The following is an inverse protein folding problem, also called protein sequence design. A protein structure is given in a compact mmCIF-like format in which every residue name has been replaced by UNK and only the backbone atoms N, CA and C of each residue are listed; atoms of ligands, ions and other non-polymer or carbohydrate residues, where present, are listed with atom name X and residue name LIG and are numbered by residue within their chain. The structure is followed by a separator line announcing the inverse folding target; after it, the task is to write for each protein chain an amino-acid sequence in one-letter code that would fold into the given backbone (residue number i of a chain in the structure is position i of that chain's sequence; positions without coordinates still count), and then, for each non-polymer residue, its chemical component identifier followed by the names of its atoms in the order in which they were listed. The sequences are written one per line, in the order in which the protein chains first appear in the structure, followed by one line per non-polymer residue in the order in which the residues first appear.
data_IF_268434294850
#
_entry.id   IF_268434294850
#
_cell.length_a   1.000
_cell.length_b   1.000
_cell.length_c   1.000
_cell.angle_alpha   90.00
_cell.angle_beta   90.00
_cell.angle_gamma   90.00
#
_symmetry.space_group_name_H-M   'P 1'
#
loop_
_entity.id
_entity.type
_entity.pdbx_description
1 polymer ?
#
# COMPACT_ATOMS: atom_id res chain seq x y z
N UNK A 1 4.97 12.84 -22.22
CA UNK A 1 3.51 12.14 -21.30
C UNK A 1 4.19 11.07 -20.52
N UNK A 2 4.19 10.88 -19.14
CA UNK A 2 4.65 9.70 -18.83
C UNK A 2 3.48 8.54 -18.32
N UNK A 3 3.35 8.27 -19.63
CA UNK A 3 2.84 6.92 -19.37
C UNK A 3 2.08 5.89 -18.24
N UNK A 4 3.09 5.88 -17.19
CA UNK A 4 2.80 5.29 -16.21
C UNK A 4 1.83 6.07 -14.94
N UNK A 5 1.85 7.25 -15.19
CA UNK A 5 0.59 7.95 -14.31
C UNK A 5 -0.72 7.93 -15.16
N UNK A 6 -0.92 7.97 -16.18
CA UNK A 6 -2.06 7.47 -16.98
C UNK A 6 -2.73 6.47 -16.72
N UNK A 7 -2.47 5.00 -16.37
CA UNK A 7 -2.70 3.89 -16.22
C UNK A 7 -2.81 3.59 -14.42
N UNK A 8 -2.44 4.41 -13.49
CA UNK A 8 -2.36 4.46 -12.52
C UNK A 8 -4.14 5.06 -11.98
N UNK A 9 -5.02 4.83 -10.78
CA UNK A 9 -6.38 4.98 -10.73
C UNK A 9 -6.24 6.44 -10.10
N UNK A 10 -5.36 6.40 -9.92
CA UNK A 10 -4.88 8.20 -8.49
C UNK A 10 -3.13 8.44 -8.75
N UNK A 11 -2.65 9.00 -9.00
CA UNK A 11 -1.36 10.42 -8.83
C UNK A 11 -1.10 9.90 -7.70
N UNK A 12 -1.40 9.69 -6.15
CA UNK A 12 -0.89 9.68 -5.02
C UNK A 12 -0.27 8.05 -5.28
N UNK A 13 -1.50 6.96 -5.42
CA UNK A 13 -0.93 6.03 -5.61
C UNK A 13 0.37 5.49 -6.44
N UNK A 14 0.36 6.16 -7.33
CA UNK A 14 1.67 5.86 -7.92
C UNK A 14 3.11 6.65 -7.38
N UNK A 15 2.74 8.18 -6.76
CA UNK A 15 3.52 8.40 -5.97
C UNK A 15 4.29 7.39 -4.77
N UNK A 16 3.24 6.82 -4.69
CA UNK A 16 3.21 5.62 -3.18
C UNK A 16 4.55 4.50 -3.40
N UNK A 17 3.87 3.98 -4.61
CA UNK A 17 4.87 2.82 -5.17
C UNK A 17 5.63 3.38 -5.78
N UNK A 18 6.51 4.25 -6.44
CA UNK A 18 7.66 5.13 -6.37
C UNK A 18 8.52 4.95 -5.19
N UNK A 19 7.87 5.61 -4.20
CA UNK A 19 8.41 5.44 -2.62
C UNK A 19 9.07 4.65 -2.39
N UNK A 20 7.96 3.69 -2.17
CA UNK A 20 8.49 2.19 -1.84
C UNK A 20 9.56 1.31 -2.74
N UNK A 21 9.39 1.17 -3.44
CA UNK A 21 10.57 1.18 -4.81
C UNK A 21 11.74 1.91 -4.57
N UNK A 22 11.88 3.22 -4.49
CA UNK A 22 13.03 3.91 -4.18
C UNK A 22 13.69 3.61 -2.82
N UNK A 23 12.78 3.47 -1.70
CA UNK A 23 13.03 2.85 -0.46
C UNK A 23 13.40 1.89 -0.08
N UNK A 24 13.22 0.37 -1.15
CA UNK A 24 13.79 -1.16 -1.56
C UNK A 24 15.24 -0.83 -1.95
N UNK A 25 15.34 -0.25 -2.92
CA UNK A 25 16.84 -0.17 -3.82
C UNK A 25 17.59 0.87 -2.99
N UNK A 26 17.60 1.77 -2.44
CA UNK A 26 17.99 2.59 -1.11
C UNK A 26 18.68 1.21 -0.07
N UNK A 27 18.02 0.61 0.56
CA UNK A 27 18.01 -0.55 1.79
C UNK A 27 18.80 -1.34 0.97
N UNK A 28 18.73 -1.81 -0.15
CA UNK A 28 19.59 -2.80 -1.05
C UNK A 28 21.37 -2.08 -1.07
N UNK A 29 20.81 -0.88 -1.52
CA UNK A 29 22.43 -0.68 -1.63
C UNK A 29 23.12 -0.21 -0.10
N UNK A 30 22.82 0.25 0.86
CA UNK A 30 23.00 -0.01 2.01
C UNK A 30 23.67 -1.41 2.32
N UNK A 31 22.86 -1.99 2.09
CA UNK A 31 23.12 -4.16 2.58
C UNK A 31 24.25 -4.37 1.77
N UNK A 32 24.51 -3.52 0.62
CA UNK A 32 25.85 -3.90 -0.39
C UNK A 32 27.18 -3.08 -0.02
N UNK A 33 26.43 -2.21 0.32
CA UNK A 33 27.93 -1.69 1.23
C UNK A 33 28.56 -1.96 2.66
N UNK A 34 27.51 -2.28 3.51
CA UNK A 34 28.02 -3.42 4.93
C UNK A 34 28.45 -4.56 4.25
N UNK A 35 28.06 -5.10 3.13
CA UNK A 35 28.54 -6.52 2.75
C UNK A 35 29.95 -6.47 2.57
N UNK A 36 30.15 -5.67 1.92
CA UNK A 36 31.50 -5.14 1.49
C UNK A 36 32.75 -4.68 2.28
N UNK A 37 32.24 -4.53 3.86
CA UNK A 37 32.81 -4.00 4.83
C UNK A 37 32.92 -5.32 5.31
N UNK A 38 32.31 -5.79 6.00
CA UNK A 38 32.00 -7.18 6.60
C UNK A 38 31.25 -8.01 6.23
N UNK A 39 31.32 -8.97 4.78
CA UNK A 39 30.83 -9.61 4.56
C UNK A 39 30.71 -11.19 5.34
N UNK A 40 31.31 -11.32 6.38
CA UNK A 40 31.20 -12.42 7.55
C UNK A 40 29.95 -12.09 8.82
N UNK A 41 29.50 -10.87 9.07
CA UNK A 41 28.10 -10.59 9.14
C UNK A 41 26.66 -10.91 8.43
N UNK A 42 26.88 -11.31 7.33
CA UNK A 42 25.75 -11.64 6.28
C UNK A 42 26.43 -13.07 5.88
N UNK A 43 25.00 -13.84 6.23
CA UNK A 43 24.65 -15.73 5.37
C UNK A 43 25.25 -15.54 4.22
N UNK A 44 25.30 -14.69 3.12
CA UNK A 44 25.76 -14.08 2.23
C UNK A 44 25.68 -12.82 1.43
N UNK A 45 25.30 -12.73 -0.05
CA UNK A 45 25.37 -11.14 -0.69
C UNK A 45 23.96 -11.03 -0.89
N UNK A 46 23.31 -9.37 -0.13
CA UNK A 46 22.54 -9.21 -0.22
C UNK A 46 22.05 -9.62 -1.68
N UNK A 47 20.59 -9.99 -1.29
CA UNK A 47 19.80 -10.48 -3.32
C UNK A 47 19.35 -8.49 -3.79
N UNK A 48 19.48 -8.64 -5.28
CA UNK A 48 18.93 -7.67 -5.73
C UNK A 48 17.82 -7.91 -5.87
N UNK A 49 17.22 -6.16 -5.42
CA UNK A 49 15.66 -6.15 -5.47
C UNK A 49 14.95 -6.29 -7.23
N UNK A 50 13.95 -7.31 -7.24
CA UNK A 50 13.29 -7.45 -8.44
C UNK A 50 11.99 -6.81 -8.38
N UNK A 51 11.45 -6.88 -10.10
CA UNK A 51 10.43 -6.51 -9.85
C UNK A 51 9.07 -7.84 -9.36
N UNK A 52 8.02 -7.22 -9.18
CA UNK A 52 6.78 -8.48 -8.37
C UNK A 52 6.25 -9.11 -10.03
N UNK A 53 6.39 -10.50 -9.50
CA UNK A 53 5.99 -11.27 -10.11
C UNK A 53 4.61 -10.92 -11.10
N UNK A 54 4.44 -11.26 -12.24
CA UNK A 54 2.77 -10.98 -12.71
C UNK A 54 1.99 -11.84 -12.01
N UNK A 55 1.01 -11.48 -11.82
CA UNK A 55 -0.41 -11.87 -10.89
C UNK A 55 -0.43 -12.03 -9.55
N UNK A 56 0.76 -11.83 -8.99
CA UNK A 56 0.58 -11.29 -7.34
C UNK A 56 0.40 -9.93 -7.04
N UNK A 57 -0.45 -10.44 -5.56
CA UNK A 57 -0.76 -9.08 -5.21
C UNK A 57 0.25 -8.45 -4.41
N UNK A 58 -0.26 -6.72 -3.98
CA UNK A 58 0.85 -6.48 -3.70
C UNK A 58 -0.12 -5.24 -2.96
N UNK A 59 0.21 -4.32 -1.83
CA UNK A 59 -0.28 -3.40 -1.07
C UNK A 59 -0.68 -2.25 -2.34
N UNK A 60 -2.16 -2.00 -1.74
CA UNK A 60 -2.69 -0.56 -2.72
C UNK A 60 -3.30 0.24 -1.41
N UNK A 61 -2.15 1.42 -1.34
CA UNK A 61 -2.46 2.78 -0.70
C UNK A 61 -3.80 3.14 -1.04
N UNK A 62 -4.64 3.85 -0.28
CA UNK A 62 -5.91 4.52 -0.20
C UNK A 62 -5.64 5.75 0.80
N UNK A 63 -5.54 6.95 0.38
CA UNK A 63 -5.97 8.13 1.27
C UNK A 63 -7.54 8.55 1.07
N UNK A 64 -8.11 9.48 2.51
CA UNK A 64 -8.69 10.19 2.98
C UNK A 64 -9.26 10.79 1.45
N UNK A 65 -8.43 11.54 0.31
CA UNK A 65 -8.82 12.44 -0.06
C UNK A 65 -9.38 11.38 -1.40
N UNK A 66 -9.02 10.23 -1.78
CA UNK A 66 -9.60 9.29 -2.89
C UNK A 66 -10.49 8.26 -1.98
N UNK A 67 -11.03 8.10 -0.81
CA UNK A 67 -11.98 7.26 -0.33
C UNK A 67 -12.63 7.83 0.78
N UNK A 68 -13.63 7.18 0.76
CA UNK A 68 -14.47 7.66 1.70
C UNK A 68 -15.30 6.60 2.67
N UNK A 69 -15.40 6.14 3.42
CA UNK A 69 -16.07 5.31 4.54
C UNK A 69 -17.81 5.78 4.66
N UNK A 70 -18.45 4.95 4.20
CA UNK A 70 -19.96 4.95 4.26
C UNK A 70 -20.73 3.77 5.37
N UNK A 71 -21.26 4.32 6.42
CA UNK A 71 -21.86 3.69 7.53
C UNK A 71 -23.29 3.75 7.50
N UNK A 72 -23.84 2.36 7.30
CA UNK A 72 -25.20 1.63 7.28
C UNK A 72 -25.52 1.56 8.48
N UNK A 73 -26.83 2.07 8.84
CA UNK A 73 -27.27 1.99 9.95
C UNK A 73 -28.56 0.87 9.87
N UNK A 74 -28.95 0.56 11.39
CA UNK A 74 -30.07 -0.30 11.04
C UNK A 74 -31.34 0.63 10.87
N UNK A 75 -32.67 -0.08 10.57
CA UNK A 75 -34.09 0.80 10.39
C UNK A 75 -34.04 1.75 11.64
N UNK A 76 -33.89 0.93 12.96
CA UNK A 76 -34.14 1.88 14.15
C UNK A 76 -33.37 3.39 14.19
N UNK A 77 -32.23 3.29 13.32
CA UNK A 77 -31.14 4.34 13.51
C UNK A 77 -30.17 4.51 14.39
N UNK A 78 -30.07 3.39 15.83
CA UNK A 78 -29.47 3.12 16.78
C UNK A 78 -28.10 2.78 16.60
N UNK A 79 -27.99 1.98 15.45
CA UNK A 79 -27.14 0.73 15.18
C UNK A 79 -26.72 0.82 14.30
N UNK A 80 -24.77 0.94 13.90
CA UNK A 80 -23.82 0.75 12.60
C UNK A 80 -24.43 -0.98 12.11
N UNK A 81 -24.73 -1.44 11.33
CA UNK A 81 -25.25 -2.63 10.97
C UNK A 81 -23.93 -2.95 10.11
N UNK A 82 -23.29 -2.11 9.15
CA UNK A 82 -22.23 -2.50 8.18
C UNK A 82 -21.40 -1.11 8.06
N UNK A 83 -20.01 -0.78 7.80
CA UNK A 83 -19.65 -0.13 7.14
C UNK A 83 -18.95 -0.93 5.76
N UNK A 84 -18.62 0.72 4.83
CA UNK A 84 -18.21 0.19 3.49
C UNK A 84 -16.88 1.51 3.24
N UNK A 85 -15.87 0.88 2.49
CA UNK A 85 -14.89 1.46 2.10
C UNK A 85 -15.32 1.92 1.00
N UNK A 86 -15.61 3.55 0.27
CA UNK A 86 -15.79 3.85 -0.73
C UNK A 86 -14.56 4.44 -1.89
N UNK A 87 -14.28 3.36 -3.41
CA UNK A 87 -13.12 4.08 -3.62
C UNK A 87 -13.90 4.70 -5.11
N UNK A 88 -14.08 6.19 -5.29
CA UNK A 88 -14.90 6.41 -6.50
C UNK A 88 -13.86 6.08 -7.76
N UNK A 89 -12.89 6.58 -7.63
CA UNK A 89 -11.66 6.09 -9.06
C UNK A 89 -11.59 4.94 -9.28
N UNK A 90 -12.23 4.09 -8.77
CA UNK A 90 -12.23 2.46 -9.23
C UNK A 90 -13.49 1.96 -9.13
N UNK A 91 -14.56 2.68 -8.99
CA UNK A 91 -16.14 2.30 -9.00
C UNK A 91 -15.98 1.00 -7.72
N UNK A 92 -15.16 0.98 -6.81
CA UNK A 92 -14.89 -0.16 -5.70
C UNK A 92 -16.05 0.12 -4.65
N UNK A 93 -16.93 -0.44 -4.06
CA UNK A 93 -17.12 -0.24 -2.40
C UNK A 93 -17.36 -1.69 -1.70
N UNK A 94 -16.40 -1.77 -0.52
CA UNK A 94 -15.79 -2.95 0.10
C UNK A 94 -16.43 -3.09 1.27
N UNK A 95 -17.14 -3.95 2.02
CA UNK A 95 -18.26 -4.23 3.02
C UNK A 95 -15.81 -4.53 3.98
N UNK A 96 -15.89 -3.30 5.14
CA UNK A 96 -15.05 -3.72 5.63
C UNK A 96 -15.46 -4.43 6.87
N UNK A 97 -14.56 -5.56 7.52
CA UNK A 97 -14.32 -6.51 8.33
C UNK A 97 -15.33 -5.93 9.74
N UNK A 98 -15.92 -6.88 10.45
CA UNK A 98 -16.32 -6.33 11.58
C UNK A 98 -15.46 -5.88 12.84
N UNK A 99 -15.06 -5.49 13.44
CA UNK A 99 -14.02 -5.30 14.44
C UNK A 99 -12.52 -4.39 13.67
N UNK A 100 -12.61 -3.56 12.76
CA UNK A 100 -11.75 -3.13 12.54
C UNK A 100 -11.73 -1.90 13.40
N UNK A 101 -10.42 -1.55 14.16
CA UNK A 101 -10.13 -0.63 14.73
C UNK A 101 -9.46 0.65 14.44
N UNK A 102 -9.33 1.87 14.40
CA UNK A 102 -8.32 2.82 14.11
C UNK A 102 -7.09 2.56 14.82
N UNK A 103 -6.23 2.35 14.06
CA UNK A 103 -4.71 2.28 14.48
C UNK A 103 -4.44 3.65 14.06
N UNK A 104 -4.34 4.55 15.40
CA UNK A 104 -3.71 5.75 15.43
C UNK A 104 -2.32 5.54 15.06
N UNK A 105 -1.39 5.98 13.53
CA UNK A 105 -0.66 6.19 13.41
C UNK A 105 0.55 6.12 14.71
N UNK A 106 1.67 5.22 15.02
CA UNK A 106 2.71 5.44 16.03
C UNK A 106 3.35 6.35 15.23
#
# INVERSE_FOLDING_TARGET
ELMLYGQMPTVQCAQQTLKEVAAVWKAWFCALQSYKIAPQKFAGRPRIPRYLKKSRRHTFYVTPQNARVKEVKSADGKDVVARYLIIHSLGLSIKLADGIKKVNRI
#
